data_IF_489720999626
#
_entry.id   IF_489720999626
#
_cell.length_a   1.000
_cell.length_b   1.000
_cell.length_c   1.000
_cell.angle_alpha   90.00
_cell.angle_beta   90.00
_cell.angle_gamma   90.00
#
_symmetry.space_group_name_H-M   'P 1'
#
loop_
_entity.id
_entity.type
_entity.pdbx_description
1 polymer ?
#
# COMPACT_ATOMS: atom_id res chain seq x y z
N UNK A 1 -34.65 -49.20 -10.68
CA UNK A 1 -33.37 -48.08 -11.57
C UNK A 1 -32.23 -48.26 -9.93
N UNK A 2 -31.12 -49.32 -9.74
CA UNK A 2 -30.48 -49.00 -8.74
C UNK A 2 -29.21 -48.07 -8.89
N UNK A 3 -29.13 -47.36 -9.80
CA UNK A 3 -27.86 -46.39 -9.66
C UNK A 3 -28.29 -44.86 -9.11
N UNK A 4 -29.17 -44.65 -8.60
CA UNK A 4 -29.66 -43.13 -8.25
C UNK A 4 -28.77 -42.86 -6.80
N UNK A 5 -28.37 -43.47 -6.25
CA UNK A 5 -27.67 -43.57 -5.23
C UNK A 5 -26.17 -43.64 -4.74
N UNK A 6 -25.49 -44.09 -5.99
CA UNK A 6 -23.83 -43.55 -6.67
C UNK A 6 -23.93 -42.02 -7.04
N UNK A 7 -25.37 -42.17 -8.05
CA UNK A 7 -25.07 -40.21 -8.57
C UNK A 7 -25.30 -39.57 -7.40
N UNK A 8 -26.20 -39.67 -6.21
CA UNK A 8 -26.38 -38.84 -5.08
C UNK A 8 -25.08 -38.95 -4.23
N UNK A 9 -24.60 -39.99 -4.25
CA UNK A 9 -23.09 -39.90 -3.41
C UNK A 9 -21.96 -39.07 -4.22
N UNK A 10 -21.54 -39.28 -5.52
CA UNK A 10 -20.95 -38.68 -6.11
C UNK A 10 -21.36 -37.47 -6.49
N UNK A 11 -22.27 -36.65 -6.63
CA UNK A 11 -22.87 -35.76 -6.19
C UNK A 11 -22.14 -34.44 -5.12
N UNK A 12 -22.25 -35.81 -4.28
CA UNK A 12 -22.58 -34.86 -2.46
C UNK A 12 -20.72 -34.80 -2.48
N UNK A 13 -19.73 -35.64 -2.96
CA UNK A 13 -18.31 -35.96 -2.81
C UNK A 13 -17.82 -34.89 -3.75
N UNK A 14 -18.57 -34.65 -4.50
CA UNK A 14 -18.17 -33.36 -5.94
C UNK A 14 -18.43 -32.03 -5.55
N UNK A 15 -19.73 -31.78 -4.74
CA UNK A 15 -19.78 -30.85 -3.84
C UNK A 15 -19.13 -30.57 -2.53
N UNK A 16 -18.54 -31.73 -1.74
CA UNK A 16 -17.60 -31.17 -1.12
C UNK A 16 -16.42 -30.67 -1.20
N UNK A 17 -16.08 -31.54 -2.52
CA UNK A 17 -14.67 -31.26 -2.42
C UNK A 17 -14.39 -29.55 -3.20
N UNK A 18 -15.33 -28.98 -4.23
CA UNK A 18 -15.84 -27.93 -4.21
C UNK A 18 -15.47 -26.94 -3.44
N UNK A 19 -16.47 -27.09 -2.39
CA UNK A 19 -16.35 -26.22 -1.02
C UNK A 19 -15.48 -26.02 -0.45
N UNK A 20 -14.72 -27.27 -0.15
CA UNK A 20 -13.48 -27.17 0.26
C UNK A 20 -12.10 -26.42 -0.63
N UNK A 21 -12.27 -26.61 -2.05
CA UNK A 21 -12.04 -25.58 -2.70
C UNK A 21 -11.60 -24.17 -2.68
N UNK A 22 -13.26 -23.84 -2.71
CA UNK A 22 -13.58 -22.86 -2.48
C UNK A 22 -13.51 -21.67 -1.38
N UNK A 23 -13.20 -22.81 -0.52
CA UNK A 23 -12.89 -22.07 1.28
C UNK A 23 -11.41 -21.48 0.95
N UNK A 24 -10.57 -22.68 0.20
CA UNK A 24 -9.25 -22.20 0.11
C UNK A 24 -8.91 -21.01 -0.35
N UNK A 25 -9.61 -20.96 -2.13
CA UNK A 25 -9.58 -19.60 -2.61
C UNK A 25 -9.99 -18.24 -2.11
N UNK A 26 -11.14 -18.41 -1.50
CA UNK A 26 -11.70 -17.44 -0.28
C UNK A 26 -10.60 -16.94 0.67
N UNK A 27 -10.24 -18.44 1.35
CA UNK A 27 -9.23 -17.60 2.63
C UNK A 27 -7.87 -16.92 1.83
N UNK A 28 -7.44 -17.14 0.68
CA UNK A 28 -6.44 -16.77 -0.28
C UNK A 28 -6.82 -15.02 -0.44
N UNK A 29 -8.23 -14.43 -1.03
CA UNK A 29 -8.48 -13.76 -1.22
C UNK A 29 -8.51 -12.61 -0.21
N UNK A 30 -9.22 -13.52 0.63
CA UNK A 30 -9.31 -12.23 2.02
C UNK A 30 -7.53 -12.03 2.64
N UNK A 31 -6.76 -12.73 2.45
CA UNK A 31 -5.28 -12.31 3.05
C UNK A 31 -4.97 -11.36 2.11
N UNK A 32 -5.22 -11.46 0.77
CA UNK A 32 -4.74 -10.46 -0.08
C UNK A 32 -5.47 -9.01 0.41
N UNK A 33 -7.48 -9.14 0.29
CA UNK A 33 -7.75 -8.25 1.04
C UNK A 33 -7.79 -7.36 2.07
N UNK A 34 -7.24 -8.03 3.16
CA UNK A 34 -6.48 -7.38 4.27
C UNK A 34 -5.35 -6.32 4.05
N UNK A 35 -4.37 -7.49 3.52
CA UNK A 35 -3.18 -6.29 3.02
C UNK A 35 -2.93 -5.34 1.83
N UNK A 36 -4.42 -5.38 1.54
CA UNK A 36 -4.26 -3.81 0.71
C UNK A 36 -5.43 -3.16 1.62
N UNK A 37 -5.87 -3.71 2.64
CA UNK A 37 -6.91 -2.75 3.40
C UNK A 37 -6.26 -1.70 4.82
N UNK A 38 -4.80 -2.80 5.06
CA UNK A 38 -3.83 -1.83 5.58
C UNK A 38 -2.84 -1.27 5.05
N UNK A 39 -2.62 -1.18 3.75
CA UNK A 39 -2.52 -0.61 3.19
C UNK A 39 -3.22 1.03 2.81
N UNK A 40 -3.95 0.56 1.80
CA UNK A 40 -5.11 2.04 1.56
C UNK A 40 -5.63 2.52 2.39
N UNK A 41 -6.12 2.02 4.06
CA UNK A 41 -6.40 3.09 5.09
C UNK A 41 -5.79 4.06 5.45
N UNK A 42 -4.51 3.85 6.02
CA UNK A 42 -3.34 4.48 6.39
C UNK A 42 -2.91 5.82 5.17
N UNK A 43 -2.83 4.89 4.34
CA UNK A 43 -2.83 6.14 2.71
C UNK A 43 -3.57 6.69 2.76
N UNK A 44 -5.25 6.94 2.64
CA UNK A 44 -6.18 7.84 2.44
C UNK A 44 -6.46 8.80 4.00
N UNK A 45 -5.59 8.02 4.78
CA UNK A 45 -5.97 8.75 5.92
C UNK A 45 -4.87 9.94 5.82
N UNK A 46 -3.68 9.64 5.82
CA UNK A 46 -2.47 10.73 5.27
C UNK A 46 -2.99 11.62 4.47
N UNK A 47 -3.62 11.57 3.85
CA UNK A 47 -3.67 12.32 1.62
C UNK A 47 -5.09 13.11 2.41
N UNK A 48 -6.08 12.56 2.92
CA UNK A 48 -7.09 13.49 3.40
C UNK A 48 -6.96 13.93 4.84
N UNK A 49 -5.73 13.82 6.03
CA UNK A 49 -5.59 14.94 6.48
C UNK A 49 -5.07 16.11 6.46
N UNK A 50 -3.95 15.57 5.13
CA UNK A 50 -3.07 16.63 4.49
C UNK A 50 -4.25 17.88 3.24
N UNK A 51 -4.92 17.37 2.82
CA UNK A 51 -6.46 17.95 2.25
C UNK A 51 -6.69 18.76 2.99
N UNK A 52 -7.55 18.36 4.57
CA UNK A 52 -7.81 19.25 5.06
C UNK A 52 -7.09 20.17 6.05
N UNK A 53 -6.14 19.89 6.37
CA UNK A 53 -5.02 20.69 6.76
C UNK A 53 -4.63 22.24 5.42
N UNK A 54 -4.57 21.49 4.42
CA UNK A 54 -4.33 22.70 3.42
C UNK A 54 -5.81 23.54 3.21
N UNK A 55 -7.01 22.94 3.31
CA UNK A 55 -7.93 23.60 3.25
C UNK A 55 -8.02 24.49 4.33
N UNK A 56 -7.76 24.13 5.14
CA UNK A 56 -8.17 25.22 6.59
C UNK A 56 -6.70 26.38 6.66
N UNK A 57 -5.63 25.92 6.12
CA UNK A 57 -4.16 27.17 5.50
C UNK A 57 -5.15 28.21 4.92
N UNK A 58 -5.79 27.69 3.30
CA UNK A 58 -5.96 28.59 2.56
C UNK A 58 -7.05 29.96 3.40
N UNK A 59 -7.98 29.22 4.02
CA UNK A 59 -9.16 29.28 4.83
C UNK A 59 -8.47 30.65 5.96
N UNK A 60 -7.42 30.62 6.36
CA UNK A 60 -7.13 31.34 7.31
C UNK A 60 -5.72 32.59 7.03
N UNK A 61 -5.38 31.87 5.88
CA UNK A 61 -4.20 32.72 4.92
C UNK A 61 -4.63 33.68 3.39
N UNK A 62 -5.86 33.27 2.78
CA UNK A 62 -5.46 33.49 1.43
C UNK A 62 -6.65 34.86 2.09
N UNK A 63 -6.18 35.65 0.95
CA UNK A 63 -6.82 36.79 0.95
C UNK A 63 -8.28 37.29 0.44
N UNK A 64 -8.38 35.92 -0.47
CA UNK A 64 -10.22 35.66 -0.83
C UNK A 64 -10.52 34.76 -0.61
N UNK A 65 -9.91 34.05 0.37
CA UNK A 65 -10.50 32.27 0.65
C UNK A 65 -10.23 31.12 -0.70
N UNK A 66 -9.84 32.03 -1.56
CA UNK A 66 -9.37 31.06 -3.11
C UNK A 66 -8.53 30.95 -2.63
N UNK A 67 -8.09 29.31 -4.20
CA UNK A 67 -6.45 28.52 -3.54
C UNK A 67 -5.46 29.60 -4.74
N UNK A 68 -5.97 30.24 -5.57
CA UNK A 68 -5.35 30.62 -6.76
C UNK A 68 -4.85 32.11 -6.54
N UNK A 69 -5.58 32.43 -5.40
CA UNK A 69 -5.10 33.90 -4.83
C UNK A 69 -4.05 33.30 -3.64
N UNK A 70 -4.31 32.39 -2.93
CA UNK A 70 -3.43 32.15 -2.36
C UNK A 70 -2.04 31.99 -2.73
N UNK A 71 -2.12 31.49 -3.91
CA UNK A 71 -0.81 30.68 -4.75
C UNK A 71 0.33 31.60 -5.09
N UNK A 72 -0.89 32.67 -5.84
CA UNK A 72 -0.03 34.10 -6.40
C UNK A 72 0.26 34.94 -5.47
N UNK A 73 -0.26 34.62 -4.16
CA UNK A 73 0.50 35.52 -3.19
C UNK A 73 1.61 35.00 -2.60
N UNK A 74 1.72 34.02 -2.46
CA UNK A 74 2.79 33.00 -2.25
C UNK A 74 3.95 33.10 -3.34
N UNK A 75 3.56 33.44 -4.64
CA UNK A 75 4.76 33.56 -5.72
C UNK A 75 4.98 34.96 -5.81
N UNK A 76 4.60 35.83 -5.32
CA UNK A 76 4.64 37.25 -6.00
C UNK A 76 5.62 37.90 -4.68
N UNK A 77 5.37 37.75 -3.54
CA UNK A 77 5.78 37.95 -2.32
C UNK A 77 6.64 36.59 -1.84
N UNK A 78 7.81 36.07 -1.85
CA UNK A 78 8.50 34.80 -1.17
C UNK A 78 8.72 35.37 0.05
N UNK A 79 8.77 36.80 0.70
CA UNK A 79 8.87 37.11 1.94
C UNK A 79 7.58 37.44 3.19
N UNK A 80 7.11 36.96 2.14
CA UNK A 80 5.09 37.83 2.64
C UNK A 80 4.69 36.63 4.06
N UNK A 81 3.66 37.09 4.79
CA UNK A 81 3.19 35.80 5.85
C UNK A 81 2.35 35.06 5.56
N UNK A 82 1.75 35.04 4.44
CA UNK A 82 1.57 33.98 3.57
C UNK A 82 2.80 32.54 2.77
N UNK A 83 3.59 33.49 2.50
CA UNK A 83 4.97 32.67 1.64
C UNK A 83 5.43 31.97 3.47
N UNK A 84 5.46 32.22 4.27
CA UNK A 84 6.43 32.12 5.58
C UNK A 84 5.03 30.83 6.43
N UNK A 85 3.74 31.36 6.52
CA UNK A 85 2.91 30.36 6.91
C UNK A 85 2.76 28.59 5.91
N UNK A 86 3.39 29.11 4.58
CA UNK A 86 2.97 28.09 3.53
C UNK A 86 4.46 26.89 3.72
N UNK A 87 5.44 27.59 4.06
CA UNK A 87 7.14 27.04 4.30
C UNK A 87 6.56 26.14 5.91
N UNK A 88 5.80 27.04 6.59
CA UNK A 88 6.05 26.00 7.60
C UNK A 88 5.11 25.37 7.93
N UNK A 89 3.74 25.23 6.67
CA UNK A 89 2.34 24.12 7.11
C UNK A 89 4.01 23.02 5.90
N UNK A 90 3.98 23.58 5.22
CA UNK A 90 5.35 22.24 4.30
C UNK A 90 6.05 21.62 5.57
N UNK A 91 6.73 22.56 6.16
CA UNK A 91 7.68 21.60 7.07
C UNK A 91 6.96 20.87 8.14
N UNK A 92 6.00 20.95 9.18
CA UNK A 92 5.09 20.78 9.73
C UNK A 92 4.01 19.68 9.57
N UNK A 93 3.23 20.04 8.35
CA UNK A 93 2.31 19.07 7.93
C UNK A 93 2.86 18.04 7.21
N UNK A 94 3.41 18.54 5.86
CA UNK A 94 3.18 18.21 4.42
C UNK A 94 4.71 16.98 4.68
N UNK A 95 5.50 17.69 5.06
CA UNK A 95 6.86 16.44 5.33
C UNK A 95 7.07 15.50 6.29
N UNK A 96 5.90 15.29 7.52
CA UNK A 96 6.27 14.06 8.24
C UNK A 96 5.13 13.30 7.72
N UNK A 97 4.02 14.01 7.33
CA UNK A 97 2.94 12.66 6.05
C UNK A 97 3.29 12.10 4.92
N UNK A 98 4.39 13.06 4.19
CA UNK A 98 5.31 12.07 2.96
C UNK A 98 6.09 11.30 3.34
N UNK A 99 6.81 11.45 4.90
CA UNK A 99 7.53 10.23 5.18
C UNK A 99 6.82 8.95 6.18
N UNK A 100 5.89 9.46 6.59
CA UNK A 100 5.08 8.18 6.44
C UNK A 100 4.47 7.66 5.88
N UNK A 101 3.92 7.97 4.57
CA UNK A 101 3.73 7.90 3.21
C UNK A 101 4.43 7.00 2.87
N UNK A 102 5.99 7.54 2.79
CA UNK A 102 6.95 6.78 2.14
C UNK A 102 7.37 5.38 2.97
N UNK A 103 7.57 5.84 4.56
CA UNK A 103 7.56 4.22 5.15
C UNK A 103 6.88 3.26 4.86
N UNK A 104 5.40 3.33 4.90
CA UNK A 104 3.97 2.86 4.65
C UNK A 104 4.24 2.10 3.44
N UNK A 105 4.56 2.83 1.93
CA UNK A 105 5.07 1.91 1.06
C UNK A 105 6.53 1.13 1.04
N UNK A 106 7.54 1.43 1.56
CA UNK A 106 8.58 0.98 1.75
C UNK A 106 8.58 -0.49 2.88
N UNK A 107 7.65 -0.43 3.97
CA UNK A 107 7.62 -1.61 4.26
C UNK A 107 6.61 -2.62 3.84
N UNK A 108 5.52 -2.32 3.33
CA UNK A 108 4.82 -2.93 2.02
C UNK A 108 5.59 -3.44 0.96
N UNK A 109 6.26 -2.92 -0.06
CA UNK A 109 7.44 -3.51 -0.69
C UNK A 109 8.33 -4.94 -0.31
N UNK A 110 8.98 -4.59 0.86
CA UNK A 110 9.65 -4.96 1.35
C UNK A 110 8.83 -6.47 1.50
N UNK A 111 7.46 -6.35 2.41
CA UNK A 111 6.88 -7.55 2.44
C UNK A 111 6.21 -8.26 1.14
N UNK A 112 6.31 -7.89 -0.17
CA UNK A 112 5.91 -8.24 -1.17
C UNK A 112 6.82 -9.03 -2.04
N UNK A 113 8.02 -8.99 -1.36
CA UNK A 113 9.10 -10.35 -2.63
C UNK A 113 8.65 -11.09 -2.20
N UNK A 114 7.73 -12.13 -2.59
CA UNK A 114 7.39 -13.66 -2.60
C UNK A 114 9.03 -14.30 -2.62
N UNK A 115 9.02 -15.49 -1.71
CA UNK A 115 10.55 -16.07 -1.44
C UNK A 115 10.98 -17.17 -2.38
N UNK A 116 10.48 -16.34 -4.03
CA UNK A 116 11.22 -16.88 -5.19
C UNK A 116 13.07 -17.02 -5.32
N UNK A 117 13.51 -16.16 -4.63
CA UNK A 117 14.73 -15.68 -5.25
C UNK A 117 15.94 -16.57 -4.64
N UNK A 118 15.34 -17.41 -3.17
CA UNK A 118 16.48 -18.15 -1.98
C UNK A 118 16.12 -19.50 -2.96
N UNK A 119 15.88 -20.35 -3.82
CA UNK A 119 15.94 -21.37 -4.52
C UNK A 119 16.91 -21.50 -5.69
N UNK A 120 17.63 -20.52 -6.33
CA UNK A 120 18.01 -20.27 -7.78
C UNK A 120 19.41 -20.10 -7.66
N UNK A 121 19.80 -19.81 -5.91
CA UNK A 121 21.44 -19.67 -5.79
C UNK A 121 22.38 -20.37 -4.93
N UNK A 122 22.61 -21.40 -5.03
CA UNK A 122 22.58 -22.93 -4.07
C UNK A 122 22.99 -24.24 -4.65
N UNK A 123 23.60 -24.19 -5.67
CA UNK A 123 24.18 -25.44 -6.69
C UNK A 123 24.43 -24.81 -7.90
N UNK A 124 26.04 -24.45 -7.42
CA UNK A 124 27.38 -24.42 -8.32
C UNK A 124 28.18 -24.13 -7.44
N UNK A 125 28.71 -25.01 -6.14
CA UNK A 125 29.99 -24.53 -5.89
C UNK A 125 30.72 -25.44 -5.43
N UNK A 126 30.98 -26.84 -6.19
CA UNK A 126 31.61 -27.82 -6.20
C UNK A 126 32.60 -27.90 -6.97
N UNK A 127 33.84 -27.88 -5.84
CA UNK A 127 34.76 -27.97 -5.66
C UNK A 127 35.49 -28.51 -6.62
N UNK A 128 36.79 -27.79 -7.40
CA UNK A 128 37.85 -28.78 -7.76
C UNK A 128 39.01 -27.63 -7.53
N UNK A 129 39.74 -27.62 -6.09
CA UNK A 129 40.88 -27.12 -6.36
C UNK A 129 41.91 -28.52 -5.70
N UNK A 130 42.73 -29.40 -6.73
CA UNK A 130 43.82 -29.98 -6.63
C UNK A 130 44.95 -29.06 -6.76
N UNK A 131 45.98 -28.23 -5.98
CA UNK A 131 46.59 -29.41 -5.64
C UNK A 131 47.75 -29.47 -6.58
N UNK A 132 48.94 -29.03 -6.77
CA UNK A 132 50.36 -28.51 -6.21
C UNK A 132 50.86 -29.48 -6.37
N UNK A 133 51.90 -29.99 -7.01
CA UNK A 133 53.13 -30.27 -7.31
C UNK A 133 53.67 -30.32 -8.48
#
# INVERSE_FOLDING_TARGET
MPGGWLAAGAGFAFHFLNSKWQEERKARIERVNAQLRNFYGPLLAAVSATKSAYDALITQHSPDGSQGAFQDAVHSDPGGVEAEAYRLWVQAVLQPLNEQAAAIVSDHIGAAEPARVRAAGRRSGACTRRGGA
#
